data_IF_710150160603
#
_entry.id   IF_710150160603
#
_cell.length_a   1.000
_cell.length_b   1.000
_cell.length_c   1.000
_cell.angle_alpha   90.00
_cell.angle_beta   90.00
_cell.angle_gamma   90.00
#
_symmetry.space_group_name_H-M   'P 1'
#
loop_
_entity.id
_entity.type
_entity.pdbx_description
1 polymer ?
#
# COMPACT_ATOMS: atom_id res chain seq x y z
N UNK A 1 -5.84 -22.00 43.21
CA UNK A 1 -5.60 -22.58 41.75
C UNK A 1 -5.68 -21.17 41.28
N UNK A 2 -4.50 -20.61 40.73
CA UNK A 2 -4.22 -19.20 40.06
C UNK A 2 -4.39 -19.93 38.71
N UNK A 3 -4.75 -19.50 37.43
CA UNK A 3 -4.57 -19.60 36.30
C UNK A 3 -4.22 -18.58 35.39
N UNK A 4 -2.78 -18.64 35.30
CA UNK A 4 -2.14 -17.71 34.73
C UNK A 4 -2.54 -17.03 33.25
N UNK A 5 -2.92 -16.04 33.06
CA UNK A 5 -3.32 -15.24 31.85
C UNK A 5 -1.97 -15.42 31.20
N UNK A 6 -1.57 -15.54 30.08
CA UNK A 6 -0.94 -15.60 29.11
C UNK A 6 -1.49 -13.78 28.27
N UNK A 7 -0.75 -12.86 28.99
CA UNK A 7 -1.29 -11.80 28.30
C UNK A 7 -0.43 -11.46 26.98
N UNK A 8 -0.50 -11.73 26.01
CA UNK A 8 0.39 -11.89 24.95
C UNK A 8 0.95 -10.41 24.68
N UNK A 9 2.30 -10.15 25.11
CA UNK A 9 2.81 -8.69 25.31
C UNK A 9 2.93 -8.07 23.33
N UNK A 10 2.53 -7.00 22.76
CA UNK A 10 3.01 -6.57 21.37
C UNK A 10 3.89 -6.92 20.82
N UNK A 11 3.71 -7.67 19.76
CA UNK A 11 5.19 -8.01 19.03
C UNK A 11 5.73 -6.43 18.87
N UNK A 12 7.46 -6.29 19.37
CA UNK A 12 8.04 -5.18 19.25
C UNK A 12 8.44 -5.88 17.72
N UNK A 13 8.22 -4.94 16.70
CA UNK A 13 9.18 -4.71 15.26
C UNK A 13 10.58 -4.47 15.93
N UNK A 14 11.33 -5.42 15.31
CA UNK A 14 12.82 -5.24 15.33
C UNK A 14 13.25 -3.88 14.81
N UNK A 15 14.27 -3.50 14.83
CA UNK A 15 14.90 -1.97 14.65
C UNK A 15 14.97 -2.33 12.64
N UNK A 16 15.30 -3.58 12.74
CA UNK A 16 15.00 -4.03 11.13
C UNK A 16 13.85 -4.49 10.14
N UNK A 17 12.99 -4.88 10.89
CA UNK A 17 11.69 -5.07 10.21
C UNK A 17 11.03 -3.47 10.41
N UNK A 18 11.20 -2.44 11.37
CA UNK A 18 10.57 -1.43 11.20
C UNK A 18 11.21 -0.13 9.95
N UNK A 19 12.85 -0.72 9.84
CA UNK A 19 13.33 -0.10 8.49
C UNK A 19 12.56 -0.53 7.21
N UNK A 20 12.98 -1.82 7.45
CA UNK A 20 12.00 -2.68 6.22
C UNK A 20 10.40 -2.17 5.88
N UNK A 21 10.04 -2.20 6.69
CA UNK A 21 8.51 -1.05 6.39
C UNK A 21 8.25 -0.08 6.22
N UNK A 22 8.92 0.85 6.63
CA UNK A 22 9.44 2.07 6.50
C UNK A 22 9.34 1.95 4.65
N UNK A 23 10.72 1.37 4.68
CA UNK A 23 10.89 1.18 3.61
C UNK A 23 10.43 1.02 2.49
N UNK A 24 9.78 -0.14 2.22
CA UNK A 24 8.69 -0.43 1.86
C UNK A 24 7.20 0.32 1.84
N UNK A 25 6.73 1.17 2.62
CA UNK A 25 6.14 2.17 2.48
C UNK A 25 6.44 3.39 1.63
N UNK A 26 7.58 3.77 2.09
CA UNK A 26 8.10 4.91 1.22
C UNK A 26 8.36 4.89 -0.45
N UNK A 27 8.75 3.35 -0.33
CA UNK A 27 8.94 2.84 -2.01
C UNK A 27 7.43 2.58 -2.61
N UNK A 28 6.70 2.47 -1.91
CA UNK A 28 5.35 2.27 -2.77
C UNK A 28 4.58 4.00 -2.84
N UNK A 29 4.81 4.84 -1.44
CA UNK A 29 3.59 6.02 -1.33
C UNK A 29 4.22 7.35 -1.12
N UNK A 30 5.64 6.96 -1.42
CA UNK A 30 6.68 8.43 -1.21
C UNK A 30 6.67 8.84 -3.07
N UNK A 31 5.95 8.45 -3.56
CA UNK A 31 5.48 9.31 -5.42
C UNK A 31 4.01 9.78 -4.67
N UNK A 32 3.97 11.05 -4.98
CA UNK A 32 2.55 11.74 -4.80
C UNK A 32 1.57 10.77 -5.90
N UNK A 33 1.58 10.82 -7.20
CA UNK A 33 0.83 10.43 -8.31
C UNK A 33 0.50 9.01 -8.06
N UNK A 34 1.98 8.46 -7.69
CA UNK A 34 1.58 6.80 -7.24
C UNK A 34 0.37 6.25 -6.29
N UNK A 35 0.60 7.69 -4.85
CA UNK A 35 -0.59 7.06 -4.21
C UNK A 35 -2.09 7.63 -4.52
N UNK A 36 -2.61 8.71 -5.11
CA UNK A 36 -3.64 9.02 -5.77
C UNK A 36 -4.12 7.96 -6.71
N UNK A 37 -3.25 7.14 -7.26
CA UNK A 37 -3.66 6.12 -8.46
C UNK A 37 -3.97 5.12 -7.21
N UNK A 38 -3.55 4.94 -6.13
CA UNK A 38 -3.55 3.87 -5.31
C UNK A 38 -5.53 4.01 -4.58
N UNK A 39 -5.29 5.28 -4.19
CA UNK A 39 -7.02 5.93 -3.67
C UNK A 39 -7.74 5.23 -4.92
N UNK A 40 -7.34 5.96 -6.10
CA UNK A 40 -8.55 5.67 -7.13
C UNK A 40 -8.62 4.27 -7.56
N UNK A 41 -7.60 3.91 -7.65
CA UNK A 41 -8.26 1.65 -7.99
C UNK A 41 -8.37 1.50 -6.60
N UNK A 42 -8.69 1.92 -5.19
CA UNK A 42 -9.16 1.35 -4.15
C UNK A 42 -10.96 1.66 -4.19
N UNK A 43 -11.14 2.72 -4.77
CA UNK A 43 -12.42 3.58 -4.72
C UNK A 43 -13.01 2.74 -5.90
N UNK A 44 -12.63 1.85 -6.51
CA UNK A 44 -13.27 0.83 -7.88
C UNK A 44 -13.36 -0.71 -7.41
N UNK A 45 -14.48 -0.92 -7.31
CA UNK A 45 -14.59 -2.44 -7.13
C UNK A 45 -14.20 -3.45 -7.54
N UNK A 46 -14.16 -2.98 -8.90
CA UNK A 46 -13.97 -3.54 -10.01
C UNK A 46 -12.48 -3.58 -10.03
N UNK A 47 -11.56 -2.70 -9.80
CA UNK A 47 -10.34 -2.35 -9.89
C UNK A 47 -10.16 -1.33 -10.77
N UNK A 48 -9.18 -1.49 -11.76
CA UNK A 48 -8.25 -0.27 -12.57
C UNK A 48 -7.89 -0.94 -13.95
N UNK A 49 -7.68 -0.28 -15.01
CA UNK A 49 -6.90 -1.05 -15.93
C UNK A 49 -5.60 -0.12 -16.34
N UNK A 50 -4.47 -0.07 -16.53
CA UNK A 50 -3.46 0.74 -16.86
C UNK A 50 -3.59 2.08 -17.63
N UNK A 51 -5.21 1.93 -18.52
CA UNK A 51 -5.21 2.49 -19.72
C UNK A 51 -6.42 3.85 -19.10
N UNK A 52 -7.47 3.26 -18.25
CA UNK A 52 -8.23 4.36 -17.33
C UNK A 52 -7.33 4.72 -16.22
N UNK A 53 -6.23 4.33 -15.77
CA UNK A 53 -4.99 4.94 -14.73
C UNK A 53 -5.01 6.39 -15.77
N UNK A 54 -3.95 6.11 -17.24
CA UNK A 54 -3.41 6.80 -18.03
C UNK A 54 -4.28 7.92 -18.31
N UNK A 55 -5.61 7.61 -18.35
CA UNK A 55 -6.07 8.72 -19.26
C UNK A 55 -6.83 9.60 -17.55
N UNK A 56 -6.83 9.14 -16.71
CA UNK A 56 -7.34 9.78 -15.29
C UNK A 56 -6.67 11.10 -14.58
N UNK A 57 -5.40 10.39 -14.78
CA UNK A 57 -4.05 11.10 -14.59
C UNK A 57 -3.57 11.74 -15.42
N UNK A 58 -3.79 11.48 -16.89
CA UNK A 58 -2.51 12.42 -18.19
C UNK A 58 -1.51 11.96 -17.65
N UNK A 59 -1.17 10.54 -18.08
CA UNK A 59 0.09 10.09 -17.70
C UNK A 59 0.09 8.81 -19.13
N UNK A 60 1.36 8.95 -19.46
CA UNK A 60 1.89 7.68 -20.91
C UNK A 60 1.18 6.54 -20.17
N UNK A 61 0.71 5.17 -20.65
CA UNK A 61 0.27 4.36 -20.29
C UNK A 61 1.12 3.67 -19.73
N UNK A 62 2.44 3.88 -20.23
CA UNK A 62 3.88 2.47 -19.74
C UNK A 62 4.29 2.99 -18.38
N UNK A 63 4.03 4.78 -18.34
CA UNK A 63 4.46 5.51 -16.57
C UNK A 63 2.96 4.52 -16.02
N UNK A 64 1.48 5.04 -15.96
CA UNK A 64 0.34 4.68 -15.46
C UNK A 64 0.88 2.77 -15.32
N UNK A 65 1.49 2.08 -16.20
CA UNK A 65 1.37 0.88 -15.66
C UNK A 65 2.90 0.40 -14.47
N UNK A 66 3.72 1.33 -15.08
CA UNK A 66 4.88 1.44 -14.21
C UNK A 66 4.23 1.73 -12.36
N UNK A 67 3.61 2.72 -12.35
CA UNK A 67 2.94 2.71 -10.86
C UNK A 67 2.70 2.09 -10.32
N UNK A 68 1.36 0.77 -11.24
CA UNK A 68 0.45 -0.22 -10.78
C UNK A 68 1.82 -1.52 -10.65
N UNK A 69 2.23 -1.83 -11.35
CA UNK A 69 3.23 -2.79 -11.18
C UNK A 69 4.27 -2.18 -9.62
N UNK A 70 4.35 -1.48 -9.03
CA UNK A 70 4.97 -1.08 -8.36
C UNK A 70 4.35 -1.28 -6.73
N UNK A 71 2.74 -0.47 -7.06
CA UNK A 71 1.90 -1.14 -6.04
C UNK A 71 1.85 -2.41 -6.13
N UNK A 72 1.41 -3.19 -6.66
CA UNK A 72 1.55 -4.77 -6.90
C UNK A 72 2.40 -5.44 -6.45
N UNK A 73 3.72 -5.30 -6.56
CA UNK A 73 5.09 -5.63 -6.06
C UNK A 73 4.95 -4.85 -4.67
N UNK A 74 4.23 -4.29 -4.30
CA UNK A 74 4.31 -4.33 -2.58
C UNK A 74 3.12 -4.63 -2.18
N UNK A 75 2.69 -6.04 -2.79
CA UNK A 75 1.23 -6.11 -2.35
C UNK A 75 -0.35 -5.25 -2.03
N UNK A 76 0.11 -3.95 -2.33
CA UNK A 76 -1.12 -3.27 -2.10
C UNK A 76 -2.22 -3.48 -3.63
N UNK A 77 -1.50 -3.64 -4.48
CA UNK A 77 -2.96 -4.29 -5.35
C UNK A 77 -2.71 -5.81 -5.89
N UNK A 78 -3.95 -6.69 -5.85
CA UNK A 78 -3.56 -7.79 -6.52
C UNK A 78 -4.48 -7.67 -8.26
N UNK A 79 -3.17 -8.46 -8.96
CA UNK A 79 -3.39 -8.48 -10.07
C UNK A 79 -4.25 -9.78 -11.13
N UNK A 80 -5.25 -9.46 -11.79
CA UNK A 80 -6.09 -10.14 -12.60
C UNK A 80 -6.20 -10.30 -14.03
N UNK A 81 -5.69 -11.09 -14.77
CA UNK A 81 -6.07 -11.05 -16.13
C UNK A 81 -7.58 -11.10 -16.29
N UNK A 82 -8.12 -10.30 -17.06
CA UNK A 82 -9.47 -10.58 -17.62
C UNK A 82 -9.68 -10.37 -19.12
N UNK A 83 -10.44 -11.37 -19.99
CA UNK A 83 -10.42 -11.67 -20.87
C UNK A 83 -11.63 -10.78 -21.02
N UNK A 84 -11.23 -9.89 -22.36
CA UNK A 84 -12.36 -8.84 -22.94
C UNK A 84 -13.89 -9.47 -23.37
N UNK A 85 -14.48 -9.22 -23.72
CA UNK A 85 -15.44 -9.66 -23.37
C UNK A 85 -16.08 -8.88 -25.15
N UNK A 86 -15.07 -9.14 -25.95
CA UNK A 86 -15.34 -9.13 -27.09
C UNK A 86 -13.95 -8.71 -28.21
N UNK A 87 -13.58 -8.00 -29.36
CA UNK A 87 -12.72 -7.81 -30.19
C UNK A 87 -11.68 -6.67 -29.58
N UNK A 88 -10.91 -7.48 -28.45
CA UNK A 88 -9.11 -6.56 -27.68
C UNK A 88 -8.62 -7.22 -27.23
N UNK A 89 -7.38 -7.22 -27.01
CA UNK A 89 -6.25 -7.57 -26.50
C UNK A 89 -6.90 -7.62 -24.86
N UNK A 90 -6.31 -8.93 -24.14
CA UNK A 90 -6.83 -8.97 -22.67
C UNK A 90 -6.03 -8.14 -22.19
N UNK A 91 -6.92 -7.28 -20.65
CA UNK A 91 -5.77 -6.05 -20.14
C UNK A 91 -6.02 -6.85 -18.56
N UNK A 92 -4.73 -6.42 -17.80
CA UNK A 92 -4.70 -6.33 -16.33
C UNK A 92 -5.42 -5.57 -15.79
N UNK A 93 -6.11 -6.18 -14.81
CA UNK A 93 -6.90 -5.00 -14.04
C UNK A 93 -5.95 -5.56 -12.92
N UNK A 94 -5.87 -4.16 -11.67
CA UNK A 94 -5.48 -3.92 -10.91
C UNK A 94 -6.51 -3.39 -9.86
N UNK A 95 -6.39 -4.46 -8.78
CA UNK A 95 -7.54 -4.44 -7.41
C UNK A 95 -6.85 -3.92 -6.36
N UNK A 96 -7.60 -3.22 -5.35
CA UNK A 96 -6.53 -3.59 -4.14
C UNK A 96 -6.94 -4.37 -3.17
N UNK A 97 -5.75 -4.86 -2.75
CA UNK A 97 -5.60 -5.86 -2.06
C UNK A 97 -6.19 -5.98 -0.83
N UNK A 98 -7.08 -6.91 -0.37
CA UNK A 98 -7.98 -7.13 0.82
C UNK A 98 -7.40 -7.68 1.88
N UNK A 99 -6.18 -7.91 1.87
CA UNK A 99 -5.36 -8.79 2.87
C UNK A 99 -4.32 -7.58 3.70
N UNK A 100 -4.00 -6.71 3.12
CA UNK A 100 -2.93 -5.41 3.70
C UNK A 100 -3.94 -4.51 4.13
N UNK A 101 -5.28 -4.97 4.68
CA UNK A 101 -5.87 -3.68 5.51
C UNK A 101 -6.47 -4.48 7.05
N UNK A 102 -4.94 -4.64 7.98
CA UNK A 102 -5.04 -4.33 9.65
C UNK A 102 -3.80 -3.57 9.92
N UNK A 103 -3.69 -2.23 9.49
CA UNK A 103 -3.11 -1.26 9.79
C UNK A 103 -4.16 -0.59 11.28
N UNK A 104 -4.88 -1.49 11.78
CA UNK A 104 -5.23 -1.10 13.28
C UNK A 104 -4.40 -1.54 14.07
N UNK A 105 -3.10 -0.53 14.01
CA UNK A 105 -2.30 -0.65 15.08
C UNK A 105 -2.83 0.11 16.22
N UNK A 106 -3.37 -0.50 17.30
CA UNK A 106 -3.53 0.05 18.71
C UNK A 106 -2.31 0.73 18.82
N UNK A 107 -1.13 0.85 18.26
CA UNK A 107 -0.58 2.70 18.67
C UNK A 107 -1.65 3.91 18.39
N UNK A 108 -1.70 4.18 19.92
CA UNK A 108 -1.88 6.06 19.45
C UNK A 108 -1.32 6.47 18.58
N UNK A 109 -1.88 7.03 17.12
CA UNK A 109 -1.21 7.29 16.29
C UNK A 109 -0.05 8.36 16.67
N UNK A 110 -0.40 9.43 17.15
CA UNK A 110 0.37 10.03 17.67
C UNK A 110 2.00 9.85 18.64
N UNK A 111 1.58 9.19 18.88
CA UNK A 111 2.58 8.61 20.22
C UNK A 111 4.02 8.19 18.83
N UNK A 112 3.42 7.81 17.44
CA UNK A 112 4.55 7.41 16.44
C UNK A 112 4.84 8.90 16.39
N UNK A 113 3.91 9.76 15.50
CA UNK A 113 3.92 11.02 15.23
C UNK A 113 5.05 11.60 16.05
N UNK A 114 4.65 11.64 17.32
CA UNK A 114 5.14 12.03 18.63
C UNK A 114 6.93 11.67 18.83
N UNK A 115 6.56 10.51 18.94
CA UNK A 115 8.39 10.10 18.71
C UNK A 115 9.39 10.10 17.63
N UNK A 116 8.52 10.22 16.02
CA UNK A 116 9.53 10.64 15.03
C UNK A 116 10.06 11.89 15.15
N UNK A 117 9.43 13.01 15.64
CA UNK A 117 9.06 14.26 15.65
C UNK A 117 10.16 14.61 16.73
N UNK A 118 9.85 13.63 17.59
CA UNK A 118 11.23 13.91 19.17
C UNK A 118 12.75 13.53 18.51
N UNK A 119 12.68 12.32 18.10
CA UNK A 119 13.65 11.86 17.28
C UNK A 119 14.44 12.94 16.61
N UNK A 120 13.70 12.94 15.40
CA UNK A 120 14.43 14.36 14.38
C UNK A 120 14.51 15.27 15.22
N UNK A 121 14.01 15.96 16.16
CA UNK A 121 14.38 16.95 16.73
C UNK A 121 15.58 17.40 17.62
N UNK A 122 16.21 15.73 18.25
CA UNK A 122 16.91 15.32 19.32
C UNK A 122 18.38 15.18 18.29
N UNK A 123 18.13 15.08 16.70
CA UNK A 123 19.59 15.09 16.12
C UNK A 123 20.13 16.34 15.37
N UNK A 124 19.31 17.55 15.91
CA UNK A 124 19.57 18.70 15.03
C UNK A 124 20.34 19.64 16.25
#
# INVERSE_FOLDING_TARGET
MAATESTGAPEHLSPTDFSSAVSAITSAFGDPTRREIYLFARDSSEGVTASEVAQRFELHANVARHHLDKLAAGGYLDVATVRAVGAGRPSKRYRASDEHMPFVMPVRHDDIVINLLGRALSEL
#
